data_IF_188202729709
#
_entry.id   IF_188202729709
#
_cell.length_a   1.000
_cell.length_b   1.000
_cell.length_c   1.000
_cell.angle_alpha   90.00
_cell.angle_beta   90.00
_cell.angle_gamma   90.00
#
_symmetry.space_group_name_H-M   'P 1'
#
loop_
_entity.id
_entity.type
_entity.pdbx_description
1 polymer ?
#
# COMPACT_ATOMS: atom_id res chain seq x y z
N UNK A 1 2.39 -24.52 -25.18
CA UNK A 1 2.43 -23.06 -25.38
C UNK A 1 3.45 -22.53 -24.19
N UNK A 2 4.17 -21.73 -23.95
CA UNK A 2 5.37 -20.93 -23.25
C UNK A 2 4.72 -19.63 -22.50
N UNK A 3 4.07 -19.77 -22.01
CA UNK A 3 3.53 -18.44 -21.32
C UNK A 3 4.64 -18.18 -20.41
N UNK A 4 5.21 -16.42 -21.11
CA UNK A 4 6.35 -15.66 -20.58
C UNK A 4 5.60 -14.69 -19.66
N UNK A 5 5.55 -15.03 -18.26
CA UNK A 5 5.34 -14.22 -17.21
C UNK A 5 6.28 -12.96 -16.97
N UNK A 6 5.87 -11.71 -16.68
CA UNK A 6 7.14 -10.48 -16.25
C UNK A 6 7.17 -10.78 -14.94
N UNK A 7 8.22 -10.68 -14.62
CA UNK A 7 8.66 -10.49 -13.19
C UNK A 7 9.57 -9.35 -13.02
N UNK A 8 8.89 -8.48 -11.64
CA UNK A 8 9.69 -7.05 -11.25
C UNK A 8 10.41 -7.99 -10.45
N UNK A 9 11.42 -7.19 -9.58
CA UNK A 9 12.07 -7.23 -8.54
C UNK A 9 12.59 -5.91 -7.91
N UNK A 10 12.64 -6.03 -6.96
CA UNK A 10 13.26 -4.79 -6.27
C UNK A 10 14.17 -4.93 -5.56
N UNK A 11 14.98 -4.11 -5.53
CA UNK A 11 16.20 -4.16 -4.79
C UNK A 11 16.37 -3.75 -3.45
N UNK A 12 16.84 -4.85 -2.60
CA UNK A 12 16.34 -5.18 -1.20
C UNK A 12 17.06 -3.65 -0.52
N UNK A 13 16.68 -3.10 0.48
CA UNK A 13 16.73 -2.13 1.22
C UNK A 13 18.18 -2.43 2.61
N UNK A 14 18.92 -1.73 2.23
CA UNK A 14 20.15 -1.84 3.14
C UNK A 14 20.11 -2.20 4.67
N UNK A 15 20.29 -3.83 4.87
CA UNK A 15 19.80 -4.55 6.05
C UNK A 15 18.51 -5.07 6.39
N UNK A 16 18.10 -5.18 5.18
CA UNK A 16 17.02 -5.98 4.85
C UNK A 16 17.28 -7.50 4.90
N UNK A 17 17.05 -8.33 6.07
CA UNK A 17 16.82 -9.99 6.11
C UNK A 17 16.31 -11.00 6.02
N UNK A 18 14.88 -10.40 5.10
CA UNK A 18 13.97 -11.15 4.12
C UNK A 18 13.83 -10.04 2.75
N UNK A 19 14.73 -11.09 2.17
CA UNK A 19 14.64 -10.62 0.22
C UNK A 19 13.40 -11.23 -0.11
N UNK A 20 13.13 -12.31 0.47
CA UNK A 20 11.96 -13.57 -0.50
C UNK A 20 11.06 -12.82 -1.02
N UNK A 21 10.42 -11.63 -0.52
CA UNK A 21 9.44 -11.46 -0.58
C UNK A 21 9.17 -9.90 -1.29
N UNK A 22 10.35 -10.12 -2.21
CA UNK A 22 10.55 -8.36 -3.07
C UNK A 22 10.26 -8.78 -4.50
N UNK A 23 9.21 -10.11 -4.69
CA UNK A 23 8.94 -10.27 -5.87
C UNK A 23 7.52 -9.89 -6.20
N UNK A 24 6.92 -9.04 -7.39
CA UNK A 24 5.62 -9.17 -8.08
C UNK A 24 5.62 -10.07 -9.31
N UNK A 25 4.90 -10.58 -9.12
CA UNK A 25 4.92 -11.48 -10.59
C UNK A 25 3.47 -10.91 -11.76
N UNK A 26 3.45 -10.65 -12.58
CA UNK A 26 1.81 -10.13 -13.52
C UNK A 26 1.60 -8.63 -12.76
N UNK A 27 2.13 -8.01 -12.26
CA UNK A 27 1.61 -6.81 -12.08
C UNK A 27 2.34 -5.61 -11.76
N UNK A 28 1.61 -4.62 -11.40
CA UNK A 28 2.29 -3.20 -11.43
C UNK A 28 3.45 -2.90 -10.25
N UNK A 29 4.00 -2.21 -10.06
CA UNK A 29 3.94 -1.00 -8.82
C UNK A 29 4.19 -0.17 -9.22
N UNK A 30 3.54 0.65 -8.42
CA UNK A 30 3.12 2.50 -8.14
C UNK A 30 4.01 2.72 -7.04
N UNK A 31 4.82 3.41 -7.15
CA UNK A 31 5.21 4.70 -5.82
C UNK A 31 4.75 5.86 -5.81
N UNK A 32 3.89 6.00 -4.29
CA UNK A 32 3.06 7.10 -4.71
C UNK A 32 3.47 8.11 -3.05
N UNK A 33 2.83 9.38 -3.21
CA UNK A 33 2.45 10.33 -2.29
C UNK A 33 2.56 9.60 -0.02
N UNK A 34 2.70 9.18 0.13
CA UNK A 34 2.51 8.76 1.51
C UNK A 34 1.09 9.22 1.78
N UNK A 35 -0.10 8.53 1.66
CA UNK A 35 -1.51 8.81 2.43
C UNK A 35 -2.53 9.21 0.62
N UNK A 36 -1.52 9.26 -0.47
CA UNK A 36 -2.22 8.42 -1.72
C UNK A 36 -2.87 7.13 -2.07
N UNK A 37 -3.89 6.84 -1.78
CA UNK A 37 -4.20 5.41 -1.26
C UNK A 37 -4.73 4.63 -2.56
N UNK A 38 -5.12 5.66 -3.21
CA UNK A 38 -5.51 5.28 -4.68
C UNK A 38 -4.78 5.36 -5.69
N UNK A 39 -3.91 5.81 -5.69
CA UNK A 39 -2.90 6.51 -6.77
C UNK A 39 -2.60 7.07 -7.16
N UNK A 40 -3.95 8.37 -7.60
CA UNK A 40 -4.50 9.28 -8.57
C UNK A 40 -3.61 10.07 -8.62
N UNK A 41 -2.16 10.20 -7.67
CA UNK A 41 -1.63 11.21 -7.53
C UNK A 41 -2.20 12.90 -6.58
N UNK A 42 -3.44 12.18 -5.66
CA UNK A 42 -3.22 14.13 -4.66
C UNK A 42 -4.09 12.82 -3.60
N UNK A 43 -3.78 13.56 -2.84
CA UNK A 43 -4.17 13.21 -1.05
C UNK A 43 -5.30 13.74 -0.50
N UNK A 44 -6.37 13.52 -0.31
CA UNK A 44 -8.11 13.92 -0.49
C UNK A 44 -8.96 12.96 0.85
N UNK A 45 -9.87 13.52 0.40
CA UNK A 45 -10.93 12.86 1.10
C UNK A 45 -11.54 11.67 0.79
N UNK A 46 -11.11 10.58 -0.54
CA UNK A 46 -11.91 9.69 -0.94
C UNK A 46 -10.52 8.24 -0.40
N UNK A 47 -9.18 9.04 -0.07
CA UNK A 47 -8.34 8.15 0.61
C UNK A 47 -8.95 7.60 1.74
N UNK A 48 -9.04 8.75 2.46
CA UNK A 48 -9.48 8.34 4.08
C UNK A 48 -11.29 7.26 4.11
N UNK A 49 -11.68 7.39 2.66
CA UNK A 49 -12.71 6.64 2.34
C UNK A 49 -12.64 5.29 2.29
N UNK A 50 -11.53 5.28 1.38
CA UNK A 50 -10.71 3.72 0.84
C UNK A 50 -10.67 3.16 2.21
N UNK A 51 -9.79 3.78 3.47
CA UNK A 51 -9.11 3.25 5.07
C UNK A 51 -10.56 2.61 5.26
N UNK A 52 -11.29 3.88 5.47
CA UNK A 52 -12.90 3.51 5.94
C UNK A 52 -13.58 2.43 6.23
N UNK A 53 -13.19 2.04 4.47
CA UNK A 53 -14.47 1.20 4.25
C UNK A 53 -13.78 -0.17 4.28
N UNK A 54 -12.49 -0.24 4.95
CA UNK A 54 -11.96 -2.13 5.24
C UNK A 54 -11.63 -1.65 7.36
N UNK A 55 -11.96 -0.85 7.85
CA UNK A 55 -11.64 -0.42 8.53
C UNK A 55 -11.50 -1.19 10.33
N UNK A 56 -10.52 -1.84 10.70
CA UNK A 56 -10.52 -2.63 11.97
C UNK A 56 -9.98 -4.24 11.41
N UNK A 57 -9.59 -4.37 9.69
CA UNK A 57 -9.57 -5.52 9.47
C UNK A 57 -8.00 -5.57 9.37
N UNK A 58 -7.06 -6.99 9.99
CA UNK A 58 -6.20 -7.72 10.15
C UNK A 58 -5.52 -8.10 8.90
N UNK A 59 -4.04 -8.43 8.70
CA UNK A 59 -3.36 -9.12 7.88
C UNK A 59 -3.80 -10.60 7.42
N UNK A 60 -4.80 -11.43 8.59
CA UNK A 60 -5.59 -12.38 8.50
C UNK A 60 -7.02 -12.27 8.02
N UNK A 61 -7.43 -11.41 7.59
CA UNK A 61 -8.81 -10.98 7.26
C UNK A 61 -9.00 -11.13 6.12
N UNK A 62 -9.80 -11.37 5.23
CA UNK A 62 -10.42 -11.74 3.88
C UNK A 62 -10.29 -10.10 2.74
N UNK A 63 -10.97 -9.06 3.93
CA UNK A 63 -10.97 -7.47 3.35
C UNK A 63 -9.82 -6.55 3.94
N UNK A 64 -9.05 -7.57 3.95
CA UNK A 64 -7.13 -6.65 4.49
C UNK A 64 -7.12 -6.69 3.24
N UNK A 65 -6.63 -4.80 2.72
CA UNK A 65 -5.98 -3.95 2.03
C UNK A 65 -4.94 -3.60 2.31
N UNK A 66 -3.88 -4.23 2.03
CA UNK A 66 -2.13 -3.85 2.18
C UNK A 66 -1.95 -2.11 1.88
N UNK A 67 -2.71 -1.71 0.86
CA UNK A 67 -2.51 -0.45 0.21
C UNK A 67 -3.32 0.87 2.01
N UNK A 68 -4.36 0.09 2.38
CA UNK A 68 -4.96 0.57 3.39
C UNK A 68 -4.14 1.04 4.76
N UNK A 69 -3.40 -0.21 5.10
CA UNK A 69 -2.38 -0.30 6.63
C UNK A 69 -0.77 0.26 5.56
N UNK A 70 -1.18 1.67 6.16
CA UNK A 70 0.04 2.72 6.18
C UNK A 70 1.45 3.06 6.76
N UNK A 71 1.28 2.33 7.82
CA UNK A 71 1.98 2.07 8.70
C UNK A 71 2.82 0.76 8.55
N UNK A 72 1.95 0.15 8.45
CA UNK A 72 1.93 -1.43 8.11
C UNK A 72 2.58 -2.49 9.28
N UNK A 73 1.83 -2.43 9.94
CA UNK A 73 1.54 -2.71 11.10
C UNK A 73 1.10 -4.17 11.13
N UNK A 74 0.06 -4.25 10.25
CA UNK A 74 -0.70 -4.86 10.26
C UNK A 74 -2.55 -5.08 10.72
N UNK A 75 -2.60 -4.54 11.13
CA UNK A 75 -3.95 -4.17 11.32
C UNK A 75 -4.72 -2.49 10.61
N UNK A 76 -5.89 -2.68 10.09
CA UNK A 76 -6.21 -1.04 9.58
C UNK A 76 -6.84 -0.05 10.24
N UNK A 77 -6.08 0.64 10.97
CA UNK A 77 -7.08 1.51 12.01
C UNK A 77 -6.94 3.24 12.20
N UNK A 78 -6.94 3.71 13.35
CA UNK A 78 -7.09 5.55 13.07
C UNK A 78 -5.36 5.95 12.68
N UNK A 79 -4.46 5.36 12.97
CA UNK A 79 -3.06 5.47 12.54
C UNK A 79 -2.81 5.89 11.27
N UNK A 80 -3.40 4.49 10.58
CA UNK A 80 -3.37 4.74 8.79
C UNK A 80 -4.36 6.25 8.51
N UNK A 81 -5.76 6.55 9.37
CA UNK A 81 -6.39 7.80 8.86
C UNK A 81 -5.51 9.14 9.22
N UNK A 82 -4.95 8.71 10.35
CA UNK A 82 -3.84 9.88 10.53
C UNK A 82 -2.82 10.18 9.52
N UNK A 83 -2.05 9.39 8.84
CA UNK A 83 -1.24 9.40 7.98
C UNK A 83 -1.42 10.01 6.81
N UNK A 84 -3.03 9.80 6.55
CA UNK A 84 -3.72 10.44 5.30
C UNK A 84 -3.82 11.67 5.46
N UNK A 85 -4.47 12.15 6.82
CA UNK A 85 -4.82 13.37 7.39
C UNK A 85 -3.47 14.34 7.11
N UNK A 86 -2.23 13.82 7.92
CA UNK A 86 -0.65 14.75 7.72
C UNK A 86 -0.52 14.98 6.55
N UNK A 87 -0.72 14.35 5.28
CA UNK A 87 -0.71 15.17 4.34
C UNK A 87 -1.71 15.23 2.88
N UNK A 88 -2.60 15.52 3.77
CA UNK A 88 -4.02 16.37 2.86
C UNK A 88 -3.68 17.29 2.80
N UNK A 89 -4.13 17.17 0.56
CA UNK A 89 -4.17 18.30 -0.41
C UNK A 89 -2.41 18.43 -0.82
N UNK A 90 -1.65 17.33 -0.31
CA UNK A 90 -0.61 16.82 -1.13
C UNK A 90 -0.74 16.51 -2.77
N UNK A 91 0.53 16.77 -3.76
CA UNK A 91 0.16 16.32 -5.10
C UNK A 91 1.02 16.53 -6.02
N UNK A 92 0.66 16.11 -7.51
CA UNK A 92 2.21 16.42 -8.19
C UNK A 92 1.88 16.97 -9.61
#
# INVERSE_FOLDING_TARGET
MYSRALVTVAWPVPNETNTTDNTLVDGWVFVTIRGDVDGNRDVHIFDIVRITGVYGAKKTDPQYNPNCDLDGDGDIDIFDIVTVAGNYGDRW
#
